data_IF_028557943471
#
_entry.id   IF_028557943471
#
_cell.length_a   1.000
_cell.length_b   1.000
_cell.length_c   1.000
_cell.angle_alpha   90.00
_cell.angle_beta   90.00
_cell.angle_gamma   90.00
#
_symmetry.space_group_name_H-M   'P 1'
#
loop_
_entity.id
_entity.type
_entity.pdbx_description
1 polymer ?
#
# COMPACT_ATOMS: atom_id res chain seq x y z
N UNK A 1 45.53 22.44 -15.69
CA UNK A 1 45.73 21.33 -14.97
C UNK A 1 45.34 21.39 -13.55
N UNK A 2 44.40 21.15 -13.43
CA UNK A 2 44.24 21.51 -11.61
C UNK A 2 43.81 19.71 -11.13
N UNK A 3 44.83 19.60 -10.44
CA UNK A 3 44.47 18.58 -9.97
C UNK A 3 44.01 18.84 -8.95
N UNK A 4 42.51 18.04 -8.67
CA UNK A 4 41.99 17.74 -7.43
C UNK A 4 42.53 17.48 -6.25
N UNK A 5 42.77 18.09 -5.05
CA UNK A 5 42.75 17.58 -3.46
C UNK A 5 42.02 17.78 -3.14
N UNK A 6 40.68 16.38 -2.94
CA UNK A 6 39.35 16.26 -1.96
C UNK A 6 39.95 16.84 -0.56
N UNK A 7 39.78 17.37 0.10
CA UNK A 7 40.25 18.14 1.72
C UNK A 7 40.25 16.42 2.50
N UNK A 8 40.81 16.27 3.38
CA UNK A 8 40.39 15.24 4.59
C UNK A 8 39.12 15.32 5.26
N UNK A 9 38.88 16.48 5.16
CA UNK A 9 37.55 16.09 5.84
C UNK A 9 36.52 15.52 5.27
N UNK A 10 36.51 15.97 4.16
CA UNK A 10 35.09 15.76 3.01
C UNK A 10 35.96 14.25 2.91
N UNK A 11 36.91 13.46 2.79
CA UNK A 11 37.81 11.68 2.83
C UNK A 11 36.55 11.48 4.10
N UNK A 12 36.87 12.05 5.62
CA UNK A 12 36.32 11.68 6.66
C UNK A 12 35.00 11.72 6.92
N UNK A 13 34.63 12.81 6.32
CA UNK A 13 32.79 12.66 6.41
C UNK A 13 32.20 11.64 5.32
N UNK A 14 32.71 11.32 4.03
CA UNK A 14 32.40 10.13 3.14
C UNK A 14 32.67 8.86 3.99
N UNK A 15 33.76 8.69 5.02
CA UNK A 15 34.00 7.33 5.36
C UNK A 15 33.33 7.43 6.50
N UNK A 16 33.12 8.02 7.21
CA UNK A 16 31.65 8.41 8.77
C UNK A 16 30.57 7.99 7.94
N UNK A 17 29.95 8.20 6.80
CA UNK A 17 29.01 8.18 6.08
C UNK A 17 28.40 6.66 5.49
N UNK A 18 29.67 6.26 4.89
CA UNK A 18 29.34 4.91 4.55
C UNK A 18 29.52 4.05 5.70
N UNK A 19 30.58 4.22 6.99
CA UNK A 19 30.25 3.68 8.35
C UNK A 19 29.01 3.28 8.49
N UNK A 20 28.43 4.72 8.40
CA UNK A 20 27.14 4.77 9.01
C UNK A 20 26.19 4.12 8.46
N UNK A 21 26.30 3.95 7.07
CA UNK A 21 24.93 3.30 6.12
C UNK A 21 25.88 1.92 6.15
N UNK A 22 26.75 0.79 6.43
CA UNK A 22 27.08 -0.20 6.31
C UNK A 22 26.49 -1.25 8.21
N UNK A 23 26.56 0.51 8.95
CA UNK A 23 26.13 -0.22 10.34
C UNK A 23 24.33 -0.37 10.41
N UNK A 24 24.25 0.60 9.93
CA UNK A 24 22.46 0.65 9.51
C UNK A 24 22.18 -0.82 8.98
N UNK A 25 22.62 -1.24 7.69
CA UNK A 25 22.16 -2.47 6.92
C UNK A 25 22.41 -3.19 7.72
N UNK A 26 23.49 -3.27 8.58
CA UNK A 26 24.01 -4.96 9.29
C UNK A 26 23.38 -4.82 10.92
N UNK A 27 22.42 -4.13 10.91
CA UNK A 27 21.97 -3.81 12.29
C UNK A 27 21.06 -4.95 12.40
N UNK A 28 19.98 -5.58 11.68
CA UNK A 28 19.24 -6.79 11.25
C UNK A 28 19.99 -8.35 10.71
N UNK A 29 21.08 -8.41 10.85
CA UNK A 29 21.74 -9.70 9.95
C UNK A 29 21.47 -10.42 10.87
N UNK A 30 21.46 -10.70 12.32
CA UNK A 30 20.95 -11.83 12.83
C UNK A 30 19.54 -12.24 12.37
N UNK A 31 18.73 -11.22 12.81
CA UNK A 31 17.11 -12.50 12.10
C UNK A 31 17.17 -12.14 10.35
N UNK A 32 18.00 -11.65 9.72
CA UNK A 32 18.10 -12.15 8.21
C UNK A 32 18.51 -13.37 8.35
N UNK A 33 19.32 -13.46 8.59
CA UNK A 33 20.31 -14.98 8.64
C UNK A 33 19.13 -16.19 8.99
N UNK A 34 18.11 -15.84 10.44
CA UNK A 34 17.21 -16.47 10.91
C UNK A 34 16.17 -16.69 9.88
N UNK A 35 15.56 -15.48 9.45
CA UNK A 35 14.99 -16.10 8.15
C UNK A 35 15.06 -16.50 6.91
N UNK A 36 16.66 -16.11 6.42
CA UNK A 36 16.71 -17.03 4.92
C UNK A 36 17.12 -18.52 5.36
N UNK A 37 17.62 -18.70 6.51
CA UNK A 37 17.72 -20.53 7.80
C UNK A 37 16.44 -21.02 7.27
N UNK A 38 15.68 -20.60 7.47
CA UNK A 38 14.03 -20.69 7.95
C UNK A 38 13.77 -21.10 6.36
N UNK A 39 13.52 -19.60 5.42
CA UNK A 39 13.22 -20.07 3.93
C UNK A 39 13.86 -21.21 3.63
N UNK A 40 15.40 -21.63 3.82
CA UNK A 40 16.37 -22.48 2.76
C UNK A 40 15.41 -23.88 3.55
N UNK A 41 14.51 -24.02 4.44
CA UNK A 41 14.29 -25.42 4.61
C UNK A 41 12.88 -25.74 3.66
N UNK A 42 12.15 -24.67 3.36
CA UNK A 42 11.13 -24.82 2.57
C UNK A 42 11.56 -25.03 0.73
N UNK A 43 12.23 -24.33 0.41
CA UNK A 43 12.88 -23.74 -0.65
C UNK A 43 14.37 -23.47 -0.70
N UNK A 44 15.15 -24.08 -1.82
CA UNK A 44 16.19 -24.51 -1.39
C UNK A 44 17.31 -23.22 -2.07
N UNK A 45 18.13 -22.60 -0.94
CA UNK A 45 18.89 -21.87 -1.72
C UNK A 45 18.92 -21.09 -2.85
N UNK A 46 19.72 -22.59 -3.58
CA UNK A 46 20.04 -22.18 -5.11
C UNK A 46 19.32 -21.67 -5.68
N UNK A 47 18.24 -22.17 -5.86
CA UNK A 47 16.84 -21.53 -6.71
C UNK A 47 16.64 -20.26 -6.51
N UNK A 48 16.54 -19.66 -5.01
CA UNK A 48 16.24 -18.48 -4.82
C UNK A 48 17.57 -17.35 -5.14
N UNK A 49 18.78 -17.77 -5.71
CA UNK A 49 20.08 -17.14 -6.22
C UNK A 49 19.94 -17.13 -7.77
N UNK A 50 18.55 -17.85 -8.81
CA UNK A 50 18.40 -17.77 -10.09
C UNK A 50 17.75 -16.37 -10.23
N UNK A 51 17.20 -15.95 -9.33
CA UNK A 51 16.51 -14.66 -9.23
C UNK A 51 16.66 -13.35 -8.95
N UNK A 52 16.74 -12.09 -9.81
CA UNK A 52 17.16 -10.53 -8.94
C UNK A 52 16.28 -10.47 -7.87
N UNK A 53 16.37 -9.54 -6.96
CA UNK A 53 15.71 -9.59 -6.11
C UNK A 53 14.25 -8.67 -5.93
N UNK A 54 14.31 -8.06 -7.25
CA UNK A 54 13.29 -7.50 -7.96
C UNK A 54 12.17 -8.28 -8.50
N UNK A 55 12.64 -9.87 -9.02
CA UNK A 55 11.83 -10.88 -9.64
C UNK A 55 11.41 -11.42 -8.19
N UNK A 56 12.01 -12.24 -7.23
CA UNK A 56 11.49 -12.39 -6.08
C UNK A 56 10.69 -12.00 -5.30
N UNK A 57 10.56 -10.72 -5.26
CA UNK A 57 9.75 -9.60 -4.96
C UNK A 57 8.59 -10.03 -5.54
N UNK A 58 8.42 -9.70 -6.78
CA UNK A 58 7.34 -9.81 -7.68
C UNK A 58 6.64 -10.61 -7.75
N UNK A 59 7.53 -12.47 -7.35
CA UNK A 59 7.22 -13.46 -7.45
C UNK A 59 6.38 -13.50 -6.26
N UNK A 60 6.61 -13.05 -4.76
CA UNK A 60 6.12 -12.86 -3.41
C UNK A 60 5.26 -12.26 -3.36
N UNK A 61 5.08 -10.92 -3.55
CA UNK A 61 4.27 -9.93 -3.36
C UNK A 61 3.59 -9.40 -4.42
N UNK A 62 3.82 -10.20 -5.95
CA UNK A 62 2.72 -9.92 -6.87
C UNK A 62 3.31 -8.42 -7.72
N UNK A 63 2.55 -8.55 -8.48
CA UNK A 63 2.60 -6.94 -9.78
C UNK A 63 2.41 -5.88 -8.91
N UNK A 64 3.29 -4.77 -8.94
CA UNK A 64 2.45 -3.37 -8.60
C UNK A 64 1.74 -2.58 -9.58
N UNK A 65 2.10 -2.78 -10.77
CA UNK A 65 1.30 -2.32 -11.77
C UNK A 65 0.04 -3.15 -11.82
N UNK A 66 -1.61 -2.89 -11.73
CA UNK A 66 -2.98 -3.55 -11.57
C UNK A 66 -3.85 -2.91 -13.14
N UNK A 67 -3.22 -4.65 -13.88
CA UNK A 67 -4.34 -4.47 -14.89
C UNK A 67 -5.51 -4.43 -14.76
N UNK A 68 -6.36 -3.75 -15.76
CA UNK A 68 -7.88 -3.27 -14.90
C UNK A 68 -8.62 -4.83 -15.57
N UNK A 69 -8.13 -5.00 -16.76
CA UNK A 69 -8.31 -6.18 -17.50
C UNK A 69 -8.60 -7.53 -17.24
N UNK A 70 -7.27 -7.32 -16.56
CA UNK A 70 -7.27 -8.93 -15.74
C UNK A 70 -7.95 -8.92 -14.16
N UNK A 71 -8.56 -7.65 -13.44
CA UNK A 71 -9.21 -7.41 -12.73
C UNK A 71 -10.60 -7.87 -12.71
N UNK A 72 -11.25 -7.16 -14.13
CA UNK A 72 -12.38 -7.63 -14.81
C UNK A 72 -12.76 -8.74 -15.41
N UNK A 73 -11.38 -9.51 -15.41
CA UNK A 73 -11.72 -11.05 -16.08
C UNK A 73 -11.96 -11.90 -14.70
N UNK A 74 -11.50 -11.76 -13.56
CA UNK A 74 -12.32 -12.16 -12.40
C UNK A 74 -13.25 -12.00 -11.46
N UNK A 75 -13.78 -10.80 -11.56
CA UNK A 75 -14.96 -10.25 -11.20
C UNK A 75 -16.32 -11.17 -11.62
N UNK A 76 -17.18 -11.25 -10.23
CA UNK A 76 -17.97 -11.82 -10.13
C UNK A 76 -19.37 -10.59 -9.86
N UNK A 77 -20.51 -10.57 -10.54
CA UNK A 77 -21.97 -9.76 -10.23
C UNK A 77 -22.40 -10.19 -9.28
N UNK A 78 -22.97 -9.45 -8.22
CA UNK A 78 -24.49 -9.98 -7.32
C UNK A 78 -24.88 -8.79 -7.00
N UNK A 79 -26.81 -8.80 -7.20
CA UNK A 79 -27.63 -8.06 -7.41
C UNK A 79 -27.42 -7.27 -8.55
N UNK A 80 -27.08 -7.17 -9.57
CA UNK A 80 -26.74 -6.49 -10.71
C UNK A 80 -26.51 -7.05 -11.85
N UNK A 81 -26.62 -6.97 -13.24
CA UNK A 81 -26.27 -7.61 -14.52
C UNK A 81 -24.47 -7.11 -15.36
N UNK A 82 -23.75 -7.65 -15.66
CA UNK A 82 -22.99 -7.43 -15.49
C UNK A 82 -22.66 -6.23 -17.01
N UNK A 83 -24.01 -6.12 -17.79
CA UNK A 83 -24.07 -5.31 -18.89
C UNK A 83 -24.94 -3.76 -18.08
N UNK A 84 -25.11 -3.68 -17.02
CA UNK A 84 -26.04 -2.68 -16.17
C UNK A 84 -24.79 -1.54 -16.07
N UNK A 85 -25.37 -0.43 -16.80
CA UNK A 85 -25.18 0.99 -17.05
C UNK A 85 -23.86 0.81 -15.95
N UNK A 86 -24.55 0.90 -14.51
CA UNK A 86 -23.63 0.91 -12.80
C UNK A 86 -22.35 0.10 -12.88
N UNK A 87 -22.33 -1.00 -13.68
CA UNK A 87 -21.20 -1.95 -13.48
C UNK A 87 -19.98 -1.17 -14.88
N UNK A 88 -20.65 -0.76 -15.89
CA UNK A 88 -19.88 -0.09 -16.98
C UNK A 88 -19.09 1.07 -16.16
N UNK A 89 -20.01 2.07 -15.47
CA UNK A 89 -19.35 3.24 -14.99
C UNK A 89 -18.50 3.07 -14.36
N UNK A 90 -18.38 1.99 -13.21
CA UNK A 90 -17.36 1.44 -11.99
C UNK A 90 -16.33 0.69 -12.69
N UNK A 91 -16.14 0.66 -14.05
CA UNK A 91 -15.15 -0.17 -14.68
C UNK A 91 -14.01 1.12 -15.29
N UNK A 92 -14.91 2.25 -15.71
CA UNK A 92 -14.92 3.32 -16.45
C UNK A 92 -13.82 4.34 -15.35
N UNK A 93 -14.44 4.50 -13.82
CA UNK A 93 -13.84 4.68 -12.83
C UNK A 93 -12.96 4.43 -12.40
N UNK A 94 -12.69 2.69 -12.66
CA UNK A 94 -11.40 1.73 -12.67
C UNK A 94 -10.05 2.66 -13.54
N UNK A 95 -10.67 2.92 -14.84
CA UNK A 95 -9.62 2.91 -15.78
C UNK A 95 -9.35 4.53 -15.53
N UNK A 96 -9.68 5.36 -15.21
CA UNK A 96 -9.70 7.03 -14.77
C UNK A 96 -8.60 6.82 -13.41
N UNK A 97 -8.69 6.04 -12.32
CA UNK A 97 -7.71 5.71 -11.68
C UNK A 97 -6.50 5.92 -12.14
N UNK A 98 -5.83 6.67 -11.01
CA UNK A 98 -4.01 6.32 -11.59
C UNK A 98 -3.30 4.78 -10.53
N UNK A 99 -2.08 4.76 -10.94
CA UNK A 99 -1.71 3.11 -10.35
C UNK A 99 -1.66 3.14 -8.59
N UNK A 100 -1.37 4.03 -8.31
CA UNK A 100 -1.67 4.56 -6.55
C UNK A 100 -2.73 4.16 -6.13
N UNK A 101 -3.89 5.08 -6.79
CA UNK A 101 -5.16 5.23 -6.55
C UNK A 101 -5.74 3.60 -7.14
N UNK A 102 -5.14 2.86 -7.96
CA UNK A 102 -5.63 1.74 -7.89
C UNK A 102 -4.84 0.51 -6.83
N UNK A 103 -3.92 1.02 -5.94
CA UNK A 103 -3.38 0.25 -5.17
C UNK A 103 -3.69 0.30 -3.79
N UNK A 104 -4.51 1.51 -3.63
CA UNK A 104 -5.45 2.23 -2.47
C UNK A 104 -6.80 1.21 -3.09
N UNK A 105 -7.44 1.35 -3.61
CA UNK A 105 -8.66 0.61 -4.12
C UNK A 105 -8.27 -0.85 -3.49
N UNK A 106 -7.43 -1.74 -4.43
CA UNK A 106 -6.82 -3.40 -3.81
C UNK A 106 -7.10 -3.13 -2.62
N UNK A 107 -6.23 -2.23 -1.97
CA UNK A 107 -6.03 -2.46 -0.22
C UNK A 107 -7.72 -2.13 -0.03
N UNK A 108 -8.44 -0.95 -0.31
CA UNK A 108 -9.92 -1.31 0.28
C UNK A 108 -10.23 -1.95 0.11
N UNK A 109 -10.73 -3.01 -0.37
CA UNK A 109 -11.41 -4.38 -1.23
C UNK A 109 -10.55 -6.09 -0.92
N UNK A 110 -9.45 -5.62 -0.55
CA UNK A 110 -8.51 -6.94 -0.23
C UNK A 110 -7.71 -6.79 0.64
N UNK A 111 -6.96 -6.01 1.18
CA UNK A 111 -6.03 -5.77 2.31
C UNK A 111 -4.81 -5.74 1.78
N UNK A 112 -4.33 -6.17 0.11
CA UNK A 112 -3.11 -5.57 -0.55
C UNK A 112 -3.03 -5.11 -1.54
N UNK A 113 -2.13 -4.81 -1.53
CA UNK A 113 -1.57 -3.58 -2.30
C UNK A 113 -1.39 -3.62 -4.17
N UNK A 114 -1.33 -5.14 -4.19
CA UNK A 114 -0.92 -6.01 -5.23
C UNK A 114 -1.54 -6.99 -5.68
N UNK A 115 -1.71 -7.36 -7.34
CA UNK A 115 -2.23 -8.57 -7.90
C UNK A 115 -1.16 -10.02 -7.98
N UNK A 116 -1.89 -11.06 -7.57
CA UNK A 116 -1.05 -11.81 -7.51
C UNK A 116 -0.63 -12.39 -9.38
N UNK A 117 0.66 -12.99 -8.94
CA UNK A 117 0.96 -13.14 -10.44
C UNK A 117 0.22 -13.55 -11.86
N UNK A 118 -0.52 -14.34 -10.85
CA UNK A 118 -1.44 -15.42 -11.58
C UNK A 118 -3.41 -15.22 -11.41
N UNK A 119 -3.80 -13.98 -11.91
CA UNK A 119 -4.99 -13.71 -11.29
C UNK A 119 -6.50 -14.77 -11.52
N UNK A 120 -5.58 -15.61 -12.51
CA UNK A 120 -6.75 -16.10 -13.07
C UNK A 120 -6.39 -17.66 -12.54
N UNK A 121 -5.77 -17.73 -11.47
CA UNK A 121 -5.50 -19.19 -10.42
C UNK A 121 -6.68 -19.60 -9.87
N UNK A 122 -7.40 -20.75 -10.20
CA UNK A 122 -8.69 -21.14 -9.75
C UNK A 122 -8.62 -21.30 -7.87
N UNK A 123 -7.12 -21.63 -7.28
CA UNK A 123 -7.59 -21.28 -5.75
C UNK A 123 -7.32 -19.36 -5.36
N UNK A 124 -7.34 -18.70 -6.08
CA UNK A 124 -7.63 -16.98 -5.46
C UNK A 124 -9.41 -16.73 -5.73
N UNK A 125 -9.32 -16.17 -4.78
CA UNK A 125 -10.71 -15.93 -4.84
C UNK A 125 -11.01 -14.73 -5.91
N UNK A 126 -11.98 -14.86 -6.77
CA UNK A 126 -12.74 -13.86 -7.54
C UNK A 126 -12.99 -12.49 -6.48
N UNK A 127 -12.58 -11.41 -7.68
CA UNK A 127 -13.46 -10.11 -7.14
C UNK A 127 -14.63 -10.24 -7.16
N UNK A 128 -15.72 -9.77 -6.40
CA UNK A 128 -17.23 -9.31 -6.37
C UNK A 128 -17.66 -7.90 -6.08
N UNK A 129 -18.33 -7.83 -7.11
CA UNK A 129 -18.87 -6.89 -6.96
C UNK A 129 -20.62 -6.77 -6.60
N UNK A 130 -21.04 -5.96 -5.50
CA UNK A 130 -22.62 -6.68 -5.04
C UNK A 130 -23.05 -5.08 -5.09
N UNK A 131 -24.36 -4.86 -5.46
CA UNK A 131 -25.24 -3.96 -5.44
C UNK A 131 -26.07 -4.07 -4.50
N UNK A 132 -26.47 -3.43 -3.82
CA UNK A 132 -27.61 -3.49 -2.67
C UNK A 132 -28.70 -2.10 -2.60
N UNK A 133 -29.80 -2.63 -2.59
CA UNK A 133 -31.26 -1.59 -3.02
C UNK A 133 -32.04 -1.15 -2.00
N UNK A 134 -31.14 -1.21 -0.67
CA UNK A 134 -31.76 -1.32 0.99
C UNK A 134 -30.81 0.74 0.98
N UNK A 135 -30.34 1.09 -0.01
CA UNK A 135 -29.68 2.97 0.53
C UNK A 135 -30.89 3.56 -0.31
N UNK A 136 -31.67 4.56 0.76
CA UNK A 136 -32.27 5.34 0.32
C UNK A 136 -32.07 6.77 1.14
N UNK A 137 -31.82 7.43 0.26
CA UNK A 137 -31.22 8.21 -1.24
C UNK A 137 -29.85 7.75 -1.10
N UNK A 138 -29.62 6.71 -2.52
CA UNK A 138 -28.42 5.81 -2.31
C UNK A 138 -27.10 6.53 -2.57
N UNK A 139 -27.68 7.68 -2.91
CA UNK A 139 -26.10 8.64 -3.43
C UNK A 139 -25.46 9.35 -2.00
N UNK A 140 -26.01 9.12 -0.75
CA UNK A 140 -25.81 9.72 0.35
C UNK A 140 -24.69 8.60 1.49
N UNK A 141 -24.69 7.28 0.75
CA UNK A 141 -23.82 6.24 1.27
C UNK A 141 -22.31 6.09 0.54
N UNK A 142 -21.70 5.70 1.17
CA UNK A 142 -20.17 5.08 0.47
C UNK A 142 -20.44 3.63 0.29
N UNK A 143 -19.38 2.96 -0.38
CA UNK A 143 -19.37 1.92 -0.78
C UNK A 143 -18.84 0.97 0.82
N UNK A 144 -19.15 -0.26 0.95
CA UNK A 144 -18.96 -0.77 1.73
C UNK A 144 -17.74 -2.19 1.03
N UNK A 145 -16.69 -2.43 1.63
CA UNK A 145 -15.74 -3.69 1.76
C UNK A 145 -15.26 -4.63 2.77
N UNK A 146 -15.47 -5.98 1.96
CA UNK A 146 -15.25 -6.85 3.01
C UNK A 146 -13.90 -7.52 2.65
N UNK A 147 -12.79 -7.30 3.27
CA UNK A 147 -11.68 -7.60 2.49
C UNK A 147 -10.96 -9.32 2.76
N UNK A 148 -11.53 -9.63 3.68
CA UNK A 148 -11.75 -11.25 3.55
C UNK A 148 -12.45 -11.87 2.60
N UNK A 149 -13.23 -11.38 1.90
CA UNK A 149 -13.96 -11.92 0.77
C UNK A 149 -13.91 -11.23 -0.38
N UNK A 150 -12.50 -10.38 -0.89
CA UNK A 150 -12.42 -9.89 -2.00
C UNK A 150 -13.74 -9.33 -2.49
N UNK A 151 -14.68 -8.65 -1.87
CA UNK A 151 -16.09 -7.83 -1.65
C UNK A 151 -15.97 -6.41 -2.04
N UNK A 152 -16.48 -5.88 -3.04
CA UNK A 152 -17.19 -4.91 -2.64
C UNK A 152 -18.77 -4.15 -2.68
N UNK A 153 -19.21 -3.67 -1.87
CA UNK A 153 -20.70 -3.25 -2.29
C UNK A 153 -20.84 -2.26 -1.85
N UNK A 154 -21.63 -1.89 -2.96
CA UNK A 154 -22.32 -0.19 -2.74
C UNK A 154 -23.43 0.13 -3.38
N UNK A 155 -24.34 1.48 -3.27
CA UNK A 155 -25.89 1.58 -3.50
C UNK A 155 -25.47 1.66 -4.78
N UNK A 156 -27.17 1.44 -5.24
CA UNK A 156 -27.44 1.90 -6.94
C UNK A 156 -27.14 3.41 -7.26
N UNK A 157 -26.22 3.79 -7.37
CA UNK A 157 -25.44 4.87 -7.50
C UNK A 157 -26.17 5.88 -8.50
N UNK A 158 -26.84 7.06 -8.63
CA UNK A 158 -27.56 7.71 -9.79
C UNK A 158 -26.89 8.27 -11.03
N UNK A 159 -25.25 8.13 -10.73
CA UNK A 159 -24.40 8.50 -12.17
C UNK A 159 -23.44 7.94 -11.52
N UNK A 160 -22.19 8.31 -12.95
CA UNK A 160 -20.96 8.17 -12.63
C UNK A 160 -20.19 9.06 -11.80
N UNK A 161 -20.62 10.22 -11.81
CA UNK A 161 -20.05 11.11 -10.99
C UNK A 161 -20.01 10.92 -9.49
N UNK A 162 -21.21 10.38 -9.20
CA UNK A 162 -21.43 9.85 -7.81
C UNK A 162 -20.78 9.26 -7.47
N UNK A 163 -20.76 7.86 -8.53
CA UNK A 163 -20.18 6.80 -8.26
C UNK A 163 -18.38 7.00 -7.93
N UNK A 164 -18.30 7.89 -9.05
CA UNK A 164 -16.57 8.38 -8.76
C UNK A 164 -16.02 8.85 -7.34
N UNK A 165 -16.99 9.92 -6.96
CA UNK A 165 -16.64 10.90 -5.95
C UNK A 165 -16.97 9.67 -4.65
N UNK A 166 -17.71 8.87 -4.71
CA UNK A 166 -17.69 8.14 -3.48
C UNK A 166 -16.99 7.32 -3.37
N UNK A 167 -16.45 6.57 -4.26
CA UNK A 167 -15.03 5.80 -4.17
C UNK A 167 -14.22 5.90 -4.42
N UNK A 168 -13.83 7.11 -4.69
CA UNK A 168 -12.38 7.71 -4.44
C UNK A 168 -12.62 8.08 -2.97
N UNK A 169 -13.53 8.59 -2.46
CA UNK A 169 -13.54 8.86 -1.09
C UNK A 169 -13.29 8.22 -0.24
N UNK A 170 -14.15 6.96 -0.27
CA UNK A 170 -13.81 5.40 0.29
C UNK A 170 -12.14 4.90 0.56
N UNK A 171 -11.32 4.77 -0.60
CA UNK A 171 -10.45 4.56 -0.95
C UNK A 171 -9.07 5.50 -0.14
N UNK A 172 -9.32 6.67 -0.03
CA UNK A 172 -8.56 7.50 0.27
C UNK A 172 -9.01 8.23 1.98
N UNK A 173 -9.96 7.67 2.81
CA UNK A 173 -10.26 8.00 3.95
C UNK A 173 -10.46 6.86 4.56
N UNK A 174 -11.27 5.88 4.17
CA UNK A 174 -11.30 4.19 4.55
C UNK A 174 -10.42 3.45 5.02
N UNK A 175 -9.22 3.84 5.55
CA UNK A 175 -7.74 3.46 5.70
C UNK A 175 -7.95 2.13 6.75
N UNK A 176 -8.98 1.88 7.53
CA UNK A 176 -8.74 0.77 8.64
C UNK A 176 -8.59 -0.52 7.97
N UNK A 177 -7.86 -1.10 7.74
CA UNK A 177 -7.47 -2.52 7.74
C UNK A 177 -5.47 -2.05 8.45
N UNK A 178 -5.49 -2.62 9.81
CA UNK A 178 -4.11 -2.55 9.83
C UNK A 178 -2.80 -1.44 9.88
N UNK A 179 -2.44 -1.39 11.00
CA UNK A 179 -1.60 -0.37 11.69
C UNK A 179 0.08 -0.36 10.70
N UNK A 180 0.14 -0.58 9.38
CA UNK A 180 1.17 -0.55 8.75
C UNK A 180 0.80 0.39 7.85
N UNK A 181 0.04 1.40 8.00
CA UNK A 181 0.49 2.67 6.91
C UNK A 181 0.62 3.76 7.50
N UNK A 182 0.41 3.48 8.87
CA UNK A 182 0.79 4.48 10.09
C UNK A 182 2.24 4.46 10.54
N UNK A 183 2.96 3.54 10.13
CA UNK A 183 4.21 3.02 10.46
C UNK A 183 5.01 3.87 8.56
N UNK A 184 4.55 3.82 7.82
CA UNK A 184 4.93 4.11 6.54
C UNK A 184 5.17 5.75 6.07
N UNK A 185 3.14 6.46 6.77
CA UNK A 185 3.20 8.10 6.47
C UNK A 185 4.30 8.48 7.81
N UNK A 186 4.25 7.96 9.11
CA UNK A 186 5.25 8.61 10.02
C UNK A 186 6.13 8.07 9.72
N UNK A 187 7.15 7.13 9.32
CA UNK A 187 8.74 7.51 8.70
C UNK A 187 8.58 8.59 7.29
N UNK A 188 7.80 8.55 6.69
CA UNK A 188 8.29 9.65 5.74
C UNK A 188 7.80 11.10 5.90
N UNK A 189 7.01 11.08 7.24
CA UNK A 189 6.58 12.68 8.23
C UNK A 189 7.89 12.65 8.99
N UNK A 190 8.44 11.55 9.51
CA UNK A 190 9.87 11.71 10.63
C UNK A 190 10.88 12.15 9.66
N UNK A 191 10.96 11.51 8.33
CA UNK A 191 12.22 12.08 7.07
C UNK A 191 12.32 13.34 7.07
N UNK A 192 10.71 13.91 6.46
CA UNK A 192 10.83 15.23 6.62
C UNK A 192 10.81 16.18 7.75
N UNK A 193 10.67 15.69 9.11
CA UNK A 193 11.09 16.54 10.14
C UNK A 193 12.66 16.51 9.99
N UNK A 194 13.03 15.38 9.80
CA UNK A 194 14.53 15.09 10.11
C UNK A 194 15.42 16.35 9.01
N UNK A 195 14.65 16.67 7.93
CA UNK A 195 15.34 17.23 7.04
C UNK A 195 15.37 18.74 7.36
N UNK A 196 14.63 19.44 8.12
CA UNK A 196 14.05 21.08 8.94
C UNK A 196 15.23 20.78 10.17
N UNK A 197 15.63 20.37 10.55
CA UNK A 197 16.01 20.22 12.19
C UNK A 197 17.21 20.89 12.29
N UNK A 198 18.11 20.40 11.09
CA UNK A 198 19.61 21.55 10.55
C UNK A 198 19.68 22.46 10.44
N UNK A 199 18.85 23.49 10.97
CA UNK A 199 19.56 24.96 11.21
C UNK A 199 18.90 25.66 12.53
N UNK A 200 19.32 25.74 13.91
CA UNK A 200 19.31 26.80 14.77
C UNK A 200 19.74 25.57 15.98
N UNK A 201 20.80 26.44 16.59
CA UNK A 201 21.58 26.21 17.88
C UNK A 201 19.84 27.13 18.81
N UNK A 202 19.40 26.96 20.06
CA UNK A 202 19.22 27.66 20.90
C UNK A 202 18.26 26.95 22.06
N UNK A 203 18.52 26.69 23.26
CA UNK A 203 17.92 26.52 24.53
C UNK A 203 16.46 25.60 24.92
N UNK A 204 16.75 24.74 25.70
CA UNK A 204 15.73 23.91 26.35
C UNK A 204 14.68 24.14 27.00
N UNK A 205 13.48 23.58 26.98
CA UNK A 205 12.23 23.93 28.34
C UNK A 205 11.44 22.27 27.89
N UNK A 206 11.52 21.74 28.76
CA UNK A 206 10.49 20.51 28.54
C UNK A 206 9.10 20.78 29.09
N UNK A 207 8.21 20.57 27.28
CA UNK A 207 7.04 20.38 27.96
C UNK A 207 6.30 19.21 28.47
N UNK A 208 5.42 19.47 29.46
CA UNK A 208 4.90 18.49 30.71
C UNK A 208 3.73 17.35 29.73
N UNK A 209 3.61 16.02 30.18
CA UNK A 209 2.78 14.94 29.40
C UNK A 209 1.49 15.82 28.93
N UNK A 210 0.79 15.37 28.20
CA UNK A 210 -1.03 15.88 27.52
C UNK A 210 -1.49 15.20 28.10
N UNK A 211 -3.02 15.77 28.21
CA UNK A 211 -3.68 15.03 28.97
C UNK A 211 -4.62 14.08 28.47
N UNK A 212 -4.87 12.94 29.47
CA UNK A 212 -5.55 11.83 29.25
C UNK A 212 -7.25 12.43 28.98
N UNK A 213 -7.66 11.89 27.77
CA UNK A 213 -9.39 12.35 27.46
C UNK A 213 -9.96 10.65 27.89
N UNK A 214 -11.33 10.70 28.41
CA UNK A 214 -11.81 9.31 29.10
C UNK A 214 -12.52 8.81 27.46
N UNK A 215 -12.44 7.40 27.12
CA UNK A 215 -13.48 6.92 26.62
C UNK A 215 -14.59 6.35 27.44
N UNK A 216 -16.10 6.40 26.14
CA UNK A 216 -17.26 6.11 27.43
C UNK A 216 -17.73 4.92 26.52
N UNK A 217 -18.07 4.35 27.56
CA UNK A 217 -18.38 2.72 28.27
C UNK A 217 -19.59 2.74 26.83
#
# INVERSE_FOLDING_TARGET
>A
MFLGYTCACCLARKKNDASAARNRLHEFDEQALAVRDGLSRVVPAPLLALFTAAELETMVCGSPDIPIHALRASASYKGIEPTAPLVQWFWEVMEELSGAERALFLRFVWGRTRLPRAPQDPRQRDFVLQVLDKYHPPDNFLPESYTCFFLLKMPRYSSKAVLREKLRYAIHFCKSIDTDEYARVALSAAERASSEESDSDADATPLGPPPAFPFPR
#
